data_IF_296478368774
#
_entry.id   IF_296478368774
#
_cell.length_a   1.000
_cell.length_b   1.000
_cell.length_c   1.000
_cell.angle_alpha   90.00
_cell.angle_beta   90.00
_cell.angle_gamma   90.00
#
_symmetry.space_group_name_H-M   'P 1'
#
loop_
_entity.id
_entity.type
_entity.pdbx_description
1 polymer ?
#
# COMPACT_ATOMS: atom_id res chain seq x y z
N UNK A 1 -34.48 -29.87 -85.51
CA UNK A 1 -33.60 -28.69 -86.39
C UNK A 1 -32.58 -27.53 -84.94
N UNK A 2 -31.98 -28.45 -85.57
CA UNK A 2 -30.21 -27.58 -85.60
C UNK A 2 -29.71 -26.83 -84.62
N UNK A 3 -28.77 -27.34 -83.55
CA UNK A 3 -27.42 -26.89 -83.43
C UNK A 3 -27.69 -25.77 -82.49
N UNK A 4 -26.12 -25.35 -81.93
CA UNK A 4 -24.81 -26.70 -81.52
C UNK A 4 -24.00 -25.27 -80.14
N UNK A 5 -23.25 -26.20 -80.01
CA UNK A 5 -21.93 -26.02 -79.65
C UNK A 5 -21.38 -25.03 -78.44
N UNK A 6 -21.00 -24.62 -77.54
CA UNK A 6 -19.84 -25.67 -77.03
C UNK A 6 -18.95 -25.06 -75.64
N UNK A 7 -18.33 -25.48 -75.23
CA UNK A 7 -17.94 -24.25 -74.02
C UNK A 7 -16.50 -24.16 -73.73
N UNK A 8 -16.36 -23.32 -73.34
CA UNK A 8 -15.41 -22.48 -72.76
C UNK A 8 -14.77 -22.84 -71.55
N UNK A 9 -14.18 -23.60 -71.08
CA UNK A 9 -13.20 -23.64 -69.92
C UNK A 9 -12.32 -22.38 -69.77
N UNK A 10 -12.17 -21.98 -68.31
CA UNK A 10 -11.43 -21.09 -67.91
C UNK A 10 -11.02 -21.94 -66.59
N UNK A 11 -9.65 -21.89 -66.69
CA UNK A 11 -8.55 -22.89 -65.56
C UNK A 11 -8.11 -21.56 -64.58
N UNK A 12 -8.51 -21.45 -63.38
CA UNK A 12 -7.92 -20.25 -63.00
C UNK A 12 -7.09 -20.96 -61.54
N UNK A 13 -5.86 -20.63 -61.76
CA UNK A 13 -5.01 -21.10 -60.68
C UNK A 13 -5.68 -20.57 -59.38
N UNK A 14 -5.83 -20.75 -58.23
CA UNK A 14 -5.69 -20.38 -56.76
C UNK A 14 -4.35 -20.89 -56.59
N UNK A 15 -3.39 -19.09 -56.47
CA UNK A 15 -2.54 -19.85 -55.95
C UNK A 15 -2.87 -19.15 -53.83
N UNK A 16 -1.95 -20.04 -53.20
CA UNK A 16 -2.62 -20.05 -51.81
C UNK A 16 -1.62 -18.70 -51.60
N UNK A 17 -2.69 -17.31 -51.04
CA UNK A 17 -1.99 -16.66 -50.30
C UNK A 17 -1.44 -16.84 -48.53
N UNK A 18 0.10 -17.26 -48.71
CA UNK A 18 0.35 -17.56 -47.50
C UNK A 18 0.78 -16.58 -46.83
N UNK A 19 -0.26 -16.11 -46.10
CA UNK A 19 0.14 -15.02 -44.67
C UNK A 19 0.90 -14.90 -43.75
N UNK A 20 2.36 -15.08 -43.86
CA UNK A 20 3.23 -14.82 -42.93
C UNK A 20 2.66 -13.94 -41.75
N UNK A 21 2.10 -14.30 -40.91
CA UNK A 21 2.00 -13.53 -39.31
C UNK A 21 3.76 -13.69 -38.86
N UNK A 22 4.03 -12.18 -38.83
CA UNK A 22 4.98 -11.48 -38.19
C UNK A 22 4.83 -11.29 -36.91
N UNK A 23 4.67 -12.58 -36.16
CA UNK A 23 4.42 -12.38 -34.35
C UNK A 23 5.60 -11.19 -33.94
N UNK A 24 5.68 -9.69 -34.20
CA UNK A 24 6.84 -9.05 -33.75
C UNK A 24 6.68 -8.88 -32.08
N UNK A 25 7.05 -9.84 -31.48
CA UNK A 25 7.54 -10.13 -30.50
C UNK A 25 8.29 -8.86 -29.89
N UNK A 26 7.50 -7.58 -29.25
CA UNK A 26 7.70 -6.75 -29.02
C UNK A 26 8.68 -6.85 -27.55
N UNK A 27 10.42 -6.76 -27.59
CA UNK A 27 11.18 -7.31 -26.53
C UNK A 27 11.24 -6.02 -26.17
N UNK A 28 9.80 -6.21 -24.65
CA UNK A 28 9.89 -5.42 -23.76
C UNK A 28 11.18 -5.32 -23.28
N UNK A 29 11.76 -4.13 -23.36
CA UNK A 29 13.13 -3.22 -22.54
C UNK A 29 13.29 -3.48 -21.35
N UNK A 30 14.56 -4.41 -21.09
CA UNK A 30 14.67 -4.46 -19.46
C UNK A 30 14.19 -3.24 -18.43
N UNK A 31 13.68 -3.83 -17.49
CA UNK A 31 13.26 -2.38 -16.79
C UNK A 31 14.75 -1.80 -16.26
N UNK A 32 14.26 -0.32 -16.09
CA UNK A 32 16.01 0.24 -15.21
C UNK A 32 16.37 -0.55 -14.37
N UNK A 33 17.73 -0.13 -13.96
CA UNK A 33 18.55 -0.88 -12.42
C UNK A 33 19.53 -0.05 -12.07
N UNK A 34 18.92 0.53 -11.08
CA UNK A 34 19.91 1.34 -10.10
C UNK A 34 21.24 0.51 -9.55
N UNK A 35 22.54 0.93 -10.10
CA UNK A 35 23.83 0.65 -9.50
C UNK A 35 23.66 0.20 -8.12
N UNK A 36 23.96 -0.94 -7.73
CA UNK A 36 24.56 -1.67 -6.28
C UNK A 36 23.15 -1.79 -5.22
N UNK A 37 21.92 -1.67 -6.33
CA UNK A 37 20.78 -1.57 -5.16
C UNK A 37 20.67 -3.46 -5.27
N UNK A 38 20.45 -4.12 -5.89
CA UNK A 38 20.28 -5.91 -6.21
C UNK A 38 21.54 -6.53 -5.16
N UNK A 39 23.25 -5.65 -5.53
CA UNK A 39 24.16 -6.31 -4.61
C UNK A 39 23.76 -6.37 -2.79
N UNK A 40 23.10 -4.80 -2.52
CA UNK A 40 22.63 -4.45 -1.12
C UNK A 40 21.85 -5.45 -0.32
N UNK A 41 20.81 -6.00 -1.18
CA UNK A 41 19.99 -6.82 -1.41
C UNK A 41 20.12 -8.08 -1.15
N UNK A 42 20.83 -8.26 -1.87
CA UNK A 42 21.67 -10.18 -1.61
C UNK A 42 22.41 -10.22 -0.75
N UNK A 43 23.29 -9.11 0.10
CA UNK A 43 23.86 -9.22 1.25
C UNK A 43 22.86 -9.50 2.25
N UNK A 44 22.01 -9.14 2.17
CA UNK A 44 20.85 -9.28 3.37
C UNK A 44 20.20 -10.53 3.35
N UNK A 45 19.70 -11.26 2.14
CA UNK A 45 19.71 -12.48 1.90
C UNK A 45 20.68 -13.46 2.06
N UNK A 46 21.80 -13.20 1.50
CA UNK A 46 23.23 -13.76 2.36
C UNK A 46 23.12 -13.95 4.20
N UNK A 47 22.86 -13.37 4.98
CA UNK A 47 22.45 -13.04 5.91
C UNK A 47 21.17 -13.97 6.70
N UNK A 48 20.73 -14.35 5.74
CA UNK A 48 18.97 -14.99 6.43
C UNK A 48 18.08 -13.82 6.62
N UNK A 49 18.52 -12.38 6.48
CA UNK A 49 17.63 -11.67 6.87
C UNK A 49 16.24 -11.45 5.82
N UNK A 50 16.13 -11.31 4.45
CA UNK A 50 14.81 -12.17 3.85
C UNK A 50 15.27 -13.07 2.78
N UNK A 51 13.86 -13.83 2.55
CA UNK A 51 14.34 -14.62 1.28
C UNK A 51 14.46 -13.94 -0.19
N UNK A 52 13.74 -12.95 -0.25
CA UNK A 52 13.76 -12.02 -1.51
C UNK A 52 13.38 -10.69 -1.59
N UNK A 53 13.41 -9.77 -2.74
CA UNK A 53 12.99 -8.88 -2.21
C UNK A 53 12.59 -7.93 -3.85
N UNK A 54 11.30 -7.34 -4.09
CA UNK A 54 11.33 -6.59 -5.63
C UNK A 54 11.28 -5.32 -4.60
N UNK A 55 12.68 -4.33 -5.41
CA UNK A 55 12.63 -3.31 -5.57
C UNK A 55 12.42 -2.32 -6.31
N UNK A 56 11.92 -1.56 -6.01
CA UNK A 56 11.43 -0.41 -7.12
C UNK A 56 11.84 1.39 -6.70
N UNK A 57 12.33 2.27 -7.98
CA UNK A 57 12.31 3.91 -7.62
C UNK A 57 11.58 4.54 -8.70
N UNK A 58 10.65 5.12 -8.43
CA UNK A 58 9.78 5.70 -9.07
C UNK A 58 10.13 7.41 -9.39
N UNK A 59 9.98 8.32 -10.22
CA UNK A 59 9.96 9.14 -10.77
C UNK A 59 8.10 9.88 -10.89
N UNK A 60 7.36 10.73 -10.63
CA UNK A 60 6.10 11.27 -11.38
C UNK A 60 6.43 10.72 -12.78
N UNK A 61 6.64 10.74 -13.51
CA UNK A 61 6.67 10.60 -15.47
C UNK A 61 7.09 9.11 -15.60
N UNK A 62 8.04 8.33 -14.87
CA UNK A 62 8.82 7.14 -14.83
C UNK A 62 9.45 6.04 -14.07
N UNK A 63 9.61 5.06 -14.21
CA UNK A 63 10.46 4.06 -13.06
C UNK A 63 11.73 4.07 -13.79
N UNK A 64 12.48 4.46 -12.49
CA UNK A 64 13.81 4.52 -12.57
C UNK A 64 14.58 3.20 -12.26
N UNK A 65 14.22 2.33 -11.69
CA UNK A 65 14.39 1.46 -10.94
C UNK A 65 13.71 0.26 -10.84
N UNK A 66 13.49 -1.21 -11.44
CA UNK A 66 12.78 -2.27 -10.58
C UNK A 66 13.76 -3.02 -10.80
N UNK A 67 14.10 -4.05 -9.86
CA UNK A 67 14.94 -4.99 -9.52
C UNK A 67 14.13 -6.28 -8.76
N UNK A 68 14.61 -7.95 -9.28
CA UNK A 68 13.99 -8.46 -8.37
C UNK A 68 15.42 -9.15 -8.02
N UNK A 69 15.50 -9.63 -6.76
CA UNK A 69 16.71 -10.55 -5.86
C UNK A 69 16.44 -11.46 -4.79
N UNK A 70 16.32 -12.58 -4.92
CA UNK A 70 16.34 -13.76 -4.47
C UNK A 70 14.91 -14.79 -4.49
N UNK A 71 14.34 -14.92 -3.88
CA UNK A 71 13.54 -16.17 -3.74
C UNK A 71 11.92 -15.64 -3.55
N UNK A 72 11.19 -16.00 -4.19
CA UNK A 72 9.85 -15.52 -3.81
C UNK A 72 9.13 -17.03 -2.90
N UNK A 73 9.85 -18.45 -3.09
CA UNK A 73 9.59 -19.36 -2.31
C UNK A 73 10.54 -19.94 -1.95
N UNK A 74 11.79 -20.15 -0.96
CA UNK A 74 12.94 -20.90 -0.50
C UNK A 74 12.47 -22.49 -0.75
N UNK A 75 11.20 -23.48 -0.33
CA UNK A 75 11.28 -24.81 -0.27
C UNK A 75 11.14 -25.14 -1.96
N UNK A 76 10.38 -24.37 -2.63
CA UNK A 76 9.95 -24.46 -4.36
C UNK A 76 11.15 -24.05 -5.54
N UNK A 77 12.47 -23.29 -4.50
CA UNK A 77 13.45 -22.86 -5.20
C UNK A 77 12.89 -21.64 -6.11
N UNK A 78 11.76 -21.25 -6.25
CA UNK A 78 10.82 -20.27 -6.72
C UNK A 78 11.64 -18.34 -6.68
N UNK A 79 12.15 -18.10 -7.87
CA UNK A 79 12.52 -16.60 -8.31
C UNK A 79 11.51 -15.87 -7.94
N UNK A 80 12.15 -14.69 -7.38
CA UNK A 80 11.31 -13.57 -6.87
C UNK A 80 10.97 -12.88 -8.67
N UNK A 81 9.69 -12.32 -8.89
CA UNK A 81 9.31 -12.19 -10.12
C UNK A 81 8.61 -10.49 -9.85
N UNK A 82 9.03 -10.21 -10.90
CA UNK A 82 8.42 -8.24 -10.47
C UNK A 82 7.00 -8.30 -10.77
N UNK A 83 6.04 -9.38 -11.23
CA UNK A 83 4.58 -9.42 -10.82
C UNK A 83 4.30 -9.96 -9.52
N UNK A 84 5.48 -10.72 -8.47
CA UNK A 84 5.23 -10.92 -7.34
C UNK A 84 4.58 -10.08 -6.21
N UNK A 85 3.34 -10.95 -6.06
CA UNK A 85 2.08 -10.20 -5.13
C UNK A 85 2.54 -10.36 -3.72
N UNK A 86 2.64 -9.45 -2.99
CA UNK A 86 2.91 -9.09 -1.53
C UNK A 86 1.83 -8.53 -0.89
N UNK A 87 1.21 -9.17 0.48
CA UNK A 87 0.28 -8.31 1.64
C UNK A 87 0.96 -7.21 1.83
N UNK A 88 0.71 -6.58 1.58
CA UNK A 88 1.30 -4.76 1.71
C UNK A 88 0.97 -4.06 3.31
N UNK A 89 0.01 -4.75 4.16
CA UNK A 89 -0.66 -4.36 5.11
C UNK A 89 -0.58 -3.07 5.48
N UNK A 90 -0.13 -2.38 6.23
CA UNK A 90 -0.53 -0.90 6.63
C UNK A 90 -0.09 0.20 5.40
N UNK A 91 0.39 -0.53 4.62
CA UNK A 91 0.76 0.45 3.09
C UNK A 91 -0.53 0.37 2.25
N UNK A 92 -2.12 -0.18 2.82
CA UNK A 92 -3.26 -0.04 2.66
C UNK A 92 -3.94 1.51 2.99
N UNK A 93 -3.49 1.77 4.16
CA UNK A 93 -3.53 3.15 4.70
C UNK A 93 -3.84 4.64 4.15
N UNK A 94 -2.51 4.60 3.29
CA UNK A 94 -2.19 5.80 2.43
C UNK A 94 -3.25 5.83 1.19
N UNK A 95 -4.02 4.38 0.95
CA UNK A 95 -4.87 3.97 0.33
C UNK A 95 -6.39 4.54 0.34
N UNK A 96 -6.67 3.94 1.53
CA UNK A 96 -7.71 4.69 2.38
C UNK A 96 -8.04 5.79 2.74
N UNK A 97 -6.72 6.67 2.99
CA UNK A 97 -7.05 8.25 3.16
C UNK A 97 -6.90 8.54 1.75
N UNK A 98 -6.75 8.15 0.63
CA UNK A 98 -7.14 8.35 -0.35
C UNK A 98 -8.16 8.17 -0.82
N UNK A 99 -8.74 7.61 -0.62
CA UNK A 99 -10.22 6.98 -0.88
C UNK A 99 -11.39 8.01 -0.48
N UNK A 100 -11.39 8.28 1.06
CA UNK A 100 -11.94 9.29 1.48
C UNK A 100 -11.57 10.75 1.18
N UNK A 101 -10.38 11.57 0.88
CA UNK A 101 -10.40 12.70 0.48
C UNK A 101 -10.70 12.37 -1.13
N UNK A 102 -11.02 12.02 -1.97
CA UNK A 102 -11.67 11.96 -3.34
C UNK A 102 -13.33 12.18 -3.11
N UNK A 103 -13.69 11.63 -2.07
CA UNK A 103 -15.28 11.97 -1.37
C UNK A 103 -15.05 13.21 -1.08
N UNK A 104 -14.14 13.61 -0.09
CA UNK A 104 -14.07 15.53 -0.14
C UNK A 104 -13.66 16.19 -1.00
N UNK A 105 -13.27 15.96 -2.07
CA UNK A 105 -13.21 16.44 -3.43
C UNK A 105 -14.36 16.83 -4.02
N UNK A 106 -15.03 15.56 -3.82
CA UNK A 106 -16.77 15.37 -4.62
C UNK A 106 -17.69 16.26 -3.73
N UNK A 107 -16.86 16.79 -2.13
CA UNK A 107 -17.96 17.74 -1.54
C UNK A 107 -19.31 16.80 -0.88
N UNK A 108 -18.68 14.95 -0.99
CA UNK A 108 -19.40 14.32 -0.05
C UNK A 108 -19.28 14.25 1.47
N UNK A 109 -17.93 14.71 2.14
CA UNK A 109 -17.59 14.50 3.15
C UNK A 109 -16.93 15.79 3.12
N UNK A 110 -16.33 15.84 4.77
CA UNK A 110 -15.28 16.89 4.90
C UNK A 110 -15.01 16.13 6.03
N UNK A 111 -12.69 15.77 6.35
CA UNK A 111 -12.44 15.20 7.14
C UNK A 111 -12.72 15.82 8.46
N UNK A 112 -13.08 17.06 8.75
CA UNK A 112 -13.61 17.50 10.35
C UNK A 112 -15.07 17.47 10.87
N UNK A 113 -15.55 16.59 9.84
CA UNK A 113 -17.22 16.17 9.93
C UNK A 113 -16.58 15.08 11.04
N UNK A 114 -17.96 15.34 12.20
CA UNK A 114 -18.00 13.77 13.16
C UNK A 114 -18.29 12.66 12.74
N UNK A 115 -17.55 11.38 13.00
CA UNK A 115 -17.53 10.20 12.41
C UNK A 115 -19.30 9.77 12.86
N UNK A 116 -19.72 10.09 13.91
CA UNK A 116 -21.34 9.90 13.80
C UNK A 116 -22.02 10.82 12.90
N UNK A 117 -21.46 11.27 12.13
CA UNK A 117 -22.79 11.98 10.76
C UNK A 117 -23.18 11.16 9.46
N UNK A 118 -22.07 9.80 9.44
CA UNK A 118 -21.91 8.73 8.31
C UNK A 118 -22.13 7.48 9.25
N UNK A 119 -21.94 7.35 10.75
CA UNK A 119 -22.02 6.17 11.29
C UNK A 119 -22.65 6.67 12.66
N UNK A 120 -23.84 6.38 13.36
CA UNK A 120 -24.60 7.28 13.72
C UNK A 120 -24.50 6.48 14.69
N UNK A 121 -23.91 4.98 15.04
CA UNK A 121 -23.72 4.68 16.47
C UNK A 121 -22.58 5.00 16.99
N UNK A 122 -21.88 6.02 16.34
CA UNK A 122 -20.61 6.47 17.11
C UNK A 122 -21.08 7.34 18.42
N UNK A 123 -22.44 8.00 18.04
CA UNK A 123 -22.71 9.24 18.84
C UNK A 123 -22.94 8.49 20.33
N UNK A 124 -22.91 6.97 20.50
CA UNK A 124 -22.87 6.75 21.64
C UNK A 124 -21.19 6.67 22.54
N UNK A 125 -20.24 7.07 21.92
CA UNK A 125 -19.29 6.86 22.32
C UNK A 125 -18.83 7.99 23.48
N UNK A 126 -18.35 7.47 24.57
CA UNK A 126 -17.92 8.24 26.10
C UNK A 126 -16.19 8.54 26.02
N UNK A 127 -16.09 8.90 26.08
CA UNK A 127 -14.39 9.38 26.38
C UNK A 127 -13.90 8.87 28.10
N UNK A 128 -13.19 8.73 28.13
CA UNK A 128 -12.60 8.17 29.41
C UNK A 128 -13.21 9.36 30.95
N UNK A 129 -12.87 10.43 30.16
CA UNK A 129 -13.98 11.26 31.17
C UNK A 129 -15.23 11.57 31.76
N UNK A 130 -15.96 10.06 30.81
CA UNK A 130 -17.86 10.26 30.64
C UNK A 130 -18.07 11.20 29.72
N UNK A 131 -17.73 12.14 29.39
CA UNK A 131 -18.32 12.90 28.12
C UNK A 131 -18.47 12.22 26.69
N UNK A 132 -19.37 12.84 25.61
CA UNK A 132 -19.59 12.56 24.28
C UNK A 132 -18.06 12.45 23.70
N UNK A 133 -18.08 11.81 23.18
CA UNK A 133 -16.52 11.50 22.32
C UNK A 133 -16.07 12.15 20.81
N UNK A 134 -17.13 12.87 20.46
CA UNK A 134 -17.58 13.61 19.29
C UNK A 134 -16.18 13.52 18.03
N UNK A 135 -16.09 12.31 17.95
CA UNK A 135 -14.69 11.86 16.85
C UNK A 135 -15.18 12.44 15.43
N UNK A 136 -14.20 13.16 15.09
CA UNK A 136 -14.20 13.62 13.74
C UNK A 136 -13.21 12.64 12.94
N UNK A 137 -13.51 12.54 11.84
CA UNK A 137 -12.83 11.86 10.56
C UNK A 137 -11.02 12.25 10.17
N UNK A 138 -10.43 13.19 10.71
CA UNK A 138 -9.40 13.57 10.68
C UNK A 138 -8.95 12.71 12.23
N UNK A 139 -9.35 12.57 13.20
CA UNK A 139 -8.81 11.86 14.30
C UNK A 139 -8.70 10.57 14.05
N UNK A 140 -9.48 10.01 13.37
CA UNK A 140 -9.54 8.86 12.91
C UNK A 140 -8.45 8.34 11.78
N UNK A 141 -7.88 8.80 11.28
CA UNK A 141 -6.97 9.12 9.95
C UNK A 141 -5.37 9.57 10.40
N UNK A 142 -5.64 9.99 11.55
CA UNK A 142 -4.22 10.72 11.94
C UNK A 142 -4.10 9.57 13.27
N UNK A 143 -4.70 8.88 13.77
CA UNK A 143 -4.37 8.28 15.23
C UNK A 143 -4.71 8.93 16.10
N UNK A 144 -5.26 10.30 16.20
CA UNK A 144 -5.74 10.83 17.54
C UNK A 144 -7.17 10.70 17.85
N UNK A 145 -7.56 9.57 17.85
CA UNK A 145 -8.82 9.42 18.18
C UNK A 145 -9.08 8.86 19.62
N UNK A 146 -7.93 8.21 19.96
CA UNK A 146 -8.04 7.31 21.26
C UNK A 146 -9.03 6.03 21.42
N UNK A 147 -9.87 5.80 20.11
CA UNK A 147 -10.32 4.86 20.05
C UNK A 147 -10.13 3.55 20.33
N UNK A 148 -10.67 2.49 20.91
CA UNK A 148 -10.44 1.04 21.22
C UNK A 148 -10.13 0.21 19.80
N UNK A 149 -9.52 -0.72 20.13
CA UNK A 149 -9.26 -1.66 19.53
C UNK A 149 -10.34 -2.73 19.34
N UNK A 150 -10.88 -2.89 18.38
CA UNK A 150 -11.46 -4.18 18.21
C UNK A 150 -10.36 -5.16 18.02
N UNK A 151 -10.74 -7.07 19.14
CA UNK A 151 -10.32 -8.10 19.01
C UNK A 151 -11.25 -9.08 19.33
N UNK A 152 -10.79 -9.92 19.35
CA UNK A 152 -11.31 -11.65 20.00
C UNK A 152 -12.00 -12.02 18.70
N UNK A 153 -12.70 -13.60 19.34
CA UNK A 153 -13.68 -14.13 17.98
C UNK A 153 -14.35 -13.48 17.58
N UNK A 154 -15.15 -12.62 17.65
CA UNK A 154 -16.18 -11.64 16.70
C UNK A 154 -15.43 -11.04 15.71
N UNK A 155 -14.16 -10.49 15.60
CA UNK A 155 -13.45 -9.73 14.57
C UNK A 155 -12.99 -9.80 14.04
N UNK A 156 -12.78 -11.73 13.59
CA UNK A 156 -12.46 -12.41 12.59
C UNK A 156 -13.67 -13.46 12.20
N UNK A 157 -14.85 -13.50 12.77
CA UNK A 157 -16.21 -13.83 12.41
C UNK A 157 -16.93 -12.78 11.11
N UNK A 158 -16.54 -11.35 11.45
CA UNK A 158 -16.76 -10.11 10.50
C UNK A 158 -16.72 -10.48 9.13
N UNK A 159 -17.42 -10.23 8.86
CA UNK A 159 -17.59 -10.87 6.94
C UNK A 159 -17.71 -9.62 6.10
N UNK A 160 -17.98 -8.39 7.08
CA UNK A 160 -18.03 -6.65 6.26
C UNK A 160 -17.95 -6.05 7.52
N UNK A 161 -17.27 -4.85 6.80
CA UNK A 161 -16.59 -3.48 7.87
C UNK A 161 -18.18 -3.03 8.63
N UNK A 162 -19.61 -3.51 8.18
CA UNK A 162 -20.72 -3.07 9.12
C UNK A 162 -20.84 -3.89 10.30
N UNK A 163 -20.11 -4.81 10.10
CA UNK A 163 -20.11 -6.27 11.62
C UNK A 163 -18.93 -5.47 12.36
N UNK A 164 -18.21 -5.42 12.00
CA UNK A 164 -17.30 -4.42 12.95
C UNK A 164 -17.43 -3.21 13.84
N UNK A 165 -18.93 -2.46 13.49
CA UNK A 165 -19.38 -1.05 14.48
C UNK A 165 -19.63 -1.52 15.59
N UNK A 166 -20.13 -3.24 15.61
CA UNK A 166 -20.50 -2.72 17.36
C UNK A 166 -18.92 -3.19 18.09
N UNK A 167 -18.12 -3.85 17.32
CA UNK A 167 -17.18 -4.19 18.19
C UNK A 167 -16.31 -2.92 18.42
N UNK A 168 -15.99 -1.77 17.57
CA UNK A 168 -15.28 -0.67 17.96
C UNK A 168 -16.15 0.16 18.84
N UNK A 169 -17.33 0.00 18.74
CA UNK A 169 -17.79 0.73 20.09
C UNK A 169 -17.56 0.00 21.57
N UNK A 170 -17.82 -1.02 21.32
CA UNK A 170 -17.35 -2.31 22.59
C UNK A 170 -16.65 -2.05 23.51
N UNK A 171 -15.29 -1.56 22.48
CA UNK A 171 -13.94 -1.27 22.80
C UNK A 171 -13.98 0.24 23.81
N UNK A 172 -13.58 0.36 24.55
CA UNK A 172 -13.17 1.34 25.97
C UNK A 172 -12.15 2.57 25.35
N UNK A 173 -12.81 3.67 25.05
CA UNK A 173 -11.91 4.84 24.86
C UNK A 173 -10.35 4.66 25.55
N UNK A 174 -9.40 4.85 24.75
CA UNK A 174 -8.43 4.85 25.40
C UNK A 174 -8.12 6.27 25.70
N UNK A 175 -7.91 7.52 25.32
CA UNK A 175 -7.73 8.62 26.03
C UNK A 175 -8.48 9.61 25.35
N UNK A 176 -8.62 10.56 25.72
CA UNK A 176 -9.39 11.88 25.13
C UNK A 176 -9.35 12.59 23.95
N UNK A 177 -9.97 12.25 22.57
CA UNK A 177 -9.49 12.66 21.82
C UNK A 177 -9.09 13.99 21.20
N UNK A 178 -7.64 13.60 20.36
CA UNK A 178 -6.61 15.06 19.99
C UNK A 178 -5.48 15.16 21.10
N UNK A 179 -5.53 14.26 22.49
CA UNK A 179 -4.77 14.52 23.57
C UNK A 179 -3.60 13.39 23.40
N UNK A 180 -3.30 12.72 22.51
CA UNK A 180 -2.67 11.56 22.44
C UNK A 180 -2.64 10.90 21.13
N UNK A 181 -1.59 10.44 20.72
CA UNK A 181 -1.20 9.89 19.56
C UNK A 181 -0.95 8.61 20.07
N UNK A 182 -1.72 7.75 19.29
CA UNK A 182 -1.81 6.13 19.73
C UNK A 182 -2.32 5.07 18.34
N UNK A 183 -1.28 4.74 17.29
CA UNK A 183 -1.63 3.93 16.49
C UNK A 183 -3.30 2.74 16.43
N UNK A 184 -4.05 3.17 15.85
CA UNK A 184 -5.23 2.77 15.64
C UNK A 184 -5.94 1.91 14.07
N UNK A 185 -6.22 0.52 14.52
CA UNK A 185 -6.75 -0.22 13.34
C UNK A 185 -8.07 0.12 13.57
N UNK A 186 -8.89 0.02 14.36
CA UNK A 186 -10.06 0.06 14.14
C UNK A 186 -10.97 1.57 13.51
N UNK A 187 -9.86 2.87 13.93
CA UNK A 187 -10.29 3.97 13.17
C UNK A 187 -10.82 4.33 11.69
N UNK A 188 -9.14 3.50 11.45
CA UNK A 188 -9.20 3.61 10.22
C UNK A 188 -10.11 2.30 9.33
N UNK A 189 -10.62 1.21 10.12
CA UNK A 189 -11.54 0.30 9.37
C UNK A 189 -12.58 1.00 9.42
N UNK A 190 -13.27 2.02 10.45
CA UNK A 190 -14.09 3.00 10.34
C UNK A 190 -14.21 4.20 9.41
N UNK A 191 -13.35 4.38 9.31
CA UNK A 191 -12.98 5.24 7.83
C UNK A 191 -13.53 4.46 6.56
N UNK A 192 -12.80 3.44 6.35
CA UNK A 192 -13.29 2.35 5.31
C UNK A 192 -15.19 2.15 5.04
N UNK A 193 -15.37 2.12 6.26
CA UNK A 193 -16.83 1.90 6.64
C UNK A 193 -17.82 3.13 6.01
N UNK A 194 -17.37 4.41 6.54
CA UNK A 194 -17.56 5.69 5.65
C UNK A 194 -17.60 5.73 4.29
N UNK A 195 -16.39 5.48 3.53
CA UNK A 195 -16.48 5.32 2.51
C UNK A 195 -17.49 4.40 1.95
N UNK A 196 -17.63 3.39 2.16
CA UNK A 196 -18.83 2.57 2.01
C UNK A 196 -20.54 3.67 2.21
N UNK A 197 -20.27 4.10 3.42
CA UNK A 197 -21.57 4.84 3.59
C UNK A 197 -22.11 5.61 2.28
N UNK A 198 -20.57 6.66 2.31
CA UNK A 198 -20.63 7.97 1.44
C UNK A 198 -20.90 7.79 0.01
N UNK A 199 -20.51 6.73 -0.53
CA UNK A 199 -20.02 6.20 -1.88
C UNK A 199 -21.23 5.31 -2.10
N UNK A 200 -22.43 4.67 -1.60
CA UNK A 200 -23.17 3.46 -2.12
C UNK A 200 -22.29 2.12 -2.49
N UNK A 201 -20.85 1.98 -2.05
CA UNK A 201 -20.61 1.12 -2.68
C UNK A 201 -19.51 0.41 -1.64
N UNK A 202 -19.42 -1.19 -1.80
CA UNK A 202 -18.54 -1.58 -1.07
C UNK A 202 -16.94 -1.15 -1.14
N UNK A 203 -16.07 -0.92 0.06
CA UNK A 203 -14.85 -0.55 0.13
C UNK A 203 -14.08 -1.22 -0.65
N UNK A 204 -13.77 -2.85 -0.98
CA UNK A 204 -13.23 -2.90 -2.35
C UNK A 204 -14.09 -2.68 -3.36
N UNK A 205 -15.20 -2.06 -3.71
CA UNK A 205 -15.77 -2.03 -5.24
C UNK A 205 -15.34 -0.74 -5.40
N UNK A 206 -15.07 0.45 -4.14
CA UNK A 206 -15.19 1.39 -4.77
C UNK A 206 -13.70 1.56 -5.21
N UNK A 207 -12.33 1.27 -4.43
CA UNK A 207 -11.22 1.13 -4.63
C UNK A 207 -10.86 0.63 -5.78
N UNK A 208 -11.54 -0.70 -6.36
CA UNK A 208 -11.35 -1.03 -7.47
C UNK A 208 -11.71 -0.18 -8.69
N UNK A 209 -12.65 0.70 -9.05
CA UNK A 209 -13.43 1.21 -9.44
C UNK A 209 -13.31 2.20 -9.91
N UNK A 210 -12.50 3.14 -8.74
CA UNK A 210 -12.04 4.66 -8.86
C UNK A 210 -10.78 5.31 -8.35
N UNK A 211 -9.92 4.07 -8.06
CA UNK A 211 -8.29 3.86 -8.21
C UNK A 211 -8.11 3.56 -8.68
N UNK A 212 -7.95 1.84 -8.21
CA UNK A 212 -6.88 0.73 -9.02
C UNK A 212 -7.14 0.77 -10.52
N UNK A 213 -8.36 0.41 -10.98
CA UNK A 213 -8.33 0.55 -12.79
C UNK A 213 -8.29 1.78 -13.23
N UNK A 214 -8.42 3.28 -12.80
CA UNK A 214 -7.60 4.43 -13.51
C UNK A 214 -6.60 4.35 -13.73
N UNK A 215 -5.40 4.07 -12.28
CA UNK A 215 -4.27 3.95 -12.39
C UNK A 215 -3.86 2.62 -12.97
N UNK A 216 -4.33 1.54 -13.36
CA UNK A 216 -3.96 0.43 -14.04
C UNK A 216 -3.24 0.00 -12.87
N UNK A 217 -3.73 -0.53 -11.49
CA UNK A 217 -3.59 -1.14 -10.46
C UNK A 217 -3.77 -2.50 -10.60
N UNK A 218 -3.86 -3.27 -11.52
CA UNK A 218 -4.50 -4.67 -11.91
C UNK A 218 -4.15 -6.13 -10.84
N UNK A 219 -3.03 -5.83 -10.40
CA UNK A 219 -2.94 -7.30 -9.22
C UNK A 219 -3.00 -6.12 -7.23
N UNK A 220 -3.60 -5.22 -7.53
CA UNK A 220 -3.84 -4.37 -6.16
C UNK A 220 -5.41 -5.21 -5.55
N UNK A 221 -5.86 -5.94 -4.72
CA UNK A 221 -6.68 -5.99 -4.26
C UNK A 221 -7.12 -6.63 -3.09
N UNK A 222 -8.01 -6.71 -2.23
CA UNK A 222 -8.20 -7.24 -0.64
C UNK A 222 -8.12 -9.29 -0.53
N UNK A 223 -8.72 -9.49 -1.98
CA UNK A 223 -9.22 -10.44 -2.48
C UNK A 223 -8.65 -11.03 -3.31
N UNK A 224 -7.02 -11.83 -3.46
CA UNK A 224 -6.72 -12.47 -4.42
C UNK A 224 -7.37 -13.58 -5.40
N UNK A 225 -7.35 -13.83 -6.52
CA UNK A 225 -8.03 -15.20 -7.33
C UNK A 225 -6.92 -16.19 -7.27
N UNK A 226 -7.18 -17.03 -7.63
CA UNK A 226 -6.70 -18.38 -7.84
C UNK A 226 -5.50 -17.88 -8.82
N UNK A 227 -5.16 -17.41 -9.41
CA UNK A 227 -4.10 -16.88 -10.23
C UNK A 227 -3.44 -15.84 -10.00
N UNK A 228 -3.81 -14.96 -9.07
CA UNK A 228 -3.19 -14.53 -8.48
C UNK A 228 -2.54 -14.70 -6.94
N UNK A 229 -3.06 -15.69 -6.33
CA UNK A 229 -2.70 -16.71 -5.51
C UNK A 229 -1.35 -17.20 -6.23
N UNK A 230 -1.33 -17.91 -7.15
CA UNK A 230 -0.15 -18.69 -7.61
C UNK A 230 1.15 -17.67 -7.45
N UNK A 231 0.85 -16.11 -7.85
CA UNK A 231 1.94 -15.46 -7.58
C UNK A 231 2.42 -14.50 -6.26
N UNK A 232 1.63 -15.40 -4.97
CA UNK A 232 2.09 -15.11 -3.74
C UNK A 232 3.66 -15.48 -3.22
N UNK A 233 4.00 -14.01 -2.81
CA UNK A 233 5.27 -14.61 -2.29
C UNK A 233 5.11 -15.26 -0.82
N UNK A 234 5.88 -16.22 -0.41
CA UNK A 234 5.79 -17.52 0.94
C UNK A 234 6.18 -15.96 1.91
N UNK A 235 5.80 -16.29 2.91
CA UNK A 235 6.10 -15.25 4.03
C UNK A 235 7.29 -15.92 4.98
N UNK A 236 8.27 -15.68 5.64
CA UNK A 236 8.88 -16.01 5.98
C UNK A 236 9.37 -15.32 7.79
N UNK A 237 9.32 -15.89 8.62
CA UNK A 237 10.05 -15.39 9.85
C UNK A 237 11.71 -15.55 10.25
N UNK A 238 12.36 -14.80 10.78
CA UNK A 238 13.80 -15.03 11.12
C UNK A 238 13.72 -15.94 12.77
N UNK A 239 14.49 -17.43 12.41
CA UNK A 239 14.79 -17.91 13.76
C UNK A 239 15.89 -17.11 14.98
N UNK A 240 15.61 -16.68 15.82
CA UNK A 240 16.82 -16.15 16.60
C UNK A 240 17.68 -16.75 16.82
N UNK A 241 17.01 -18.17 17.48
CA UNK A 241 18.34 -19.35 18.28
C UNK A 241 19.22 -20.05 16.50
N UNK A 242 18.76 -19.76 15.76
CA UNK A 242 19.13 -20.74 14.24
C UNK A 242 20.00 -19.75 13.58
N UNK A 243 19.03 -18.50 13.05
CA UNK A 243 19.41 -17.36 12.32
C UNK A 243 18.93 -17.75 11.37
N UNK A 244 18.48 -19.01 10.78
CA UNK A 244 17.44 -19.35 9.62
C UNK A 244 16.41 -18.67 9.27
N UNK A 245 15.89 -18.75 8.13
CA UNK A 245 14.42 -18.03 7.76
C UNK A 245 13.47 -19.68 7.53
N UNK A 246 12.08 -19.17 8.09
CA UNK A 246 11.63 -20.71 8.57
C UNK A 246 9.92 -19.75 7.76
N UNK A 247 9.17 -20.78 7.01
CA UNK A 247 7.69 -20.25 6.27
C UNK A 247 6.88 -20.40 7.34
N UNK A 248 6.19 -18.84 7.20
CA UNK A 248 4.76 -18.86 8.38
C UNK A 248 4.24 -19.11 7.50
N UNK A 249 2.79 -19.87 8.17
CA UNK A 249 2.02 -20.34 7.83
C UNK A 249 1.28 -19.28 6.95
N UNK A 250 0.14 -19.37 6.10
CA UNK A 250 -0.74 -18.30 5.62
C UNK A 250 -1.57 -17.82 6.65
N UNK A 251 -1.59 -16.79 6.72
CA UNK A 251 -2.76 -16.06 7.76
C UNK A 251 -4.31 -16.49 7.28
N UNK A 252 -4.85 -17.27 8.60
CA UNK A 252 -6.41 -17.12 7.69
C UNK A 252 -7.24 -16.75 7.88
N UNK A 253 -7.35 -15.17 8.37
CA UNK A 253 -7.87 -14.04 8.10
C UNK A 253 -7.45 -13.48 6.20
N UNK A 254 -6.87 -14.25 5.30
CA UNK A 254 -6.28 -13.76 4.21
C UNK A 254 -6.88 -15.11 3.32
N UNK A 255 -7.93 -15.68 3.57
CA UNK A 255 -8.72 -16.42 2.99
C UNK A 255 -9.88 -15.77 1.61
N UNK A 256 -10.87 -16.53 1.14
CA UNK A 256 -11.83 -16.34 0.33
C UNK A 256 -12.59 -14.54 0.85
N UNK A 257 -13.45 -14.29 -0.16
CA UNK A 257 -14.58 -12.78 -0.01
C UNK A 257 -15.68 -13.48 1.42
N UNK A 258 -15.19 -14.03 2.08
CA UNK A 258 -15.87 -14.00 3.70
C UNK A 258 -15.67 -13.20 4.73
N UNK A 259 -13.95 -12.10 4.37
CA UNK A 259 -13.81 -11.09 5.32
C UNK A 259 -13.68 -9.72 4.82
N UNK A 260 -14.38 -8.55 5.89
CA UNK A 260 -13.90 -7.43 5.78
C UNK A 260 -12.88 -6.55 4.97
N UNK A 261 -13.23 -5.93 3.86
CA UNK A 261 -12.31 -5.03 3.19
C UNK A 261 -11.64 -4.25 4.17
N UNK A 262 -10.40 -4.73 4.98
CA UNK A 262 -9.78 -3.66 5.99
C UNK A 262 -9.14 -2.54 5.33
N UNK A 263 -9.48 -1.51 5.64
CA UNK A 263 -8.30 -0.41 4.82
C UNK A 263 -7.27 0.03 5.73
N UNK A 264 -7.71 -0.64 6.89
CA UNK A 264 -6.06 -0.51 7.85
C UNK A 264 -5.16 -1.84 7.36
N UNK A 265 -4.70 -2.35 6.84
CA UNK A 265 -3.86 -3.21 6.11
C UNK A 265 -4.41 -4.66 5.30
N UNK A 266 -5.60 -4.42 4.78
CA UNK A 266 -5.77 -5.73 4.27
C UNK A 266 -5.68 -6.09 2.42
N UNK A 267 -4.89 -5.07 1.86
CA UNK A 267 -4.66 -5.26 0.38
C UNK A 267 -3.26 -6.04 0.45
N UNK A 268 -3.33 -6.93 -0.67
CA UNK A 268 -2.41 -7.14 -1.65
C UNK A 268 -2.39 -6.30 -2.81
N UNK A 269 -0.76 -6.18 -3.18
CA UNK A 269 -0.39 -5.62 -4.03
C UNK A 269 1.19 -5.81 -4.66
N UNK A 270 1.10 -5.11 -5.68
CA UNK A 270 2.75 -5.79 -6.29
C UNK A 270 3.87 -4.32 -6.67
N UNK A 271 5.05 -4.14 -6.83
CA UNK A 271 6.02 -3.12 -6.66
C UNK A 271 5.46 -2.30 -7.69
N UNK A 272 4.67 -2.64 -8.92
CA UNK A 272 4.50 -1.99 -9.86
C UNK A 272 3.40 -0.80 -9.70
N UNK A 273 1.99 -1.81 -8.87
CA UNK A 273 0.81 -0.98 -8.77
C UNK A 273 1.07 -0.58 -7.54
N UNK A 274 1.41 -0.36 -6.90
CA UNK A 274 2.14 0.46 -5.81
C UNK A 274 2.91 1.65 -6.31
N UNK A 275 3.62 1.22 -7.54
CA UNK A 275 4.92 2.51 -7.49
C UNK A 275 3.90 3.00 -8.57
N UNK A 276 2.80 2.90 -9.24
CA UNK A 276 1.76 3.43 -10.13
C UNK A 276 1.02 4.44 -9.45
N UNK A 277 0.78 3.85 -8.25
CA UNK A 277 0.26 4.87 -6.58
C UNK A 277 1.13 6.37 -6.47
N UNK A 278 2.35 5.93 -6.29
CA UNK A 278 3.36 6.34 -5.41
C UNK A 278 3.71 7.96 -6.61
N UNK A 279 3.53 7.15 -8.15
CA UNK A 279 3.70 8.30 -9.20
C UNK A 279 2.15 9.03 -9.07
N UNK A 280 1.44 8.56 -9.02
CA UNK A 280 0.17 9.87 -8.92
C UNK A 280 0.72 10.89 -7.40
N UNK A 281 1.10 9.93 -6.34
CA UNK A 281 1.34 11.22 -5.24
C UNK A 281 2.27 12.00 -5.75
N UNK A 282 3.36 11.71 -6.69
CA UNK A 282 4.53 12.85 -6.91
C UNK A 282 3.93 13.65 -7.70
N UNK A 283 3.20 13.34 -8.33
CA UNK A 283 2.31 14.11 -9.48
C UNK A 283 1.24 15.24 -8.87
N UNK A 284 1.43 15.04 -7.51
CA UNK A 284 1.00 15.92 -6.98
C UNK A 284 -1.33 16.13 -7.30
N UNK A 285 -1.43 14.32 -7.13
CA UNK A 285 -2.71 13.89 -7.15
C UNK A 285 -3.19 13.84 -8.48
N UNK A 286 -2.11 13.66 -9.34
CA UNK A 286 -2.07 13.56 -10.57
C UNK A 286 -1.24 12.40 -11.65
N UNK A 287 -1.96 11.32 -12.42
CA UNK A 287 -1.15 10.49 -12.96
C UNK A 287 -2.11 10.39 -14.65
N UNK A 288 -0.98 10.28 -15.53
CA UNK A 288 -1.15 10.30 -16.91
C UNK A 288 -2.46 11.47 -17.14
N UNK A 289 -2.45 12.54 -16.90
CA UNK A 289 -3.41 13.83 -17.20
C UNK A 289 -4.94 13.61 -16.58
N UNK A 290 -4.88 12.38 -15.39
CA UNK A 290 -6.47 12.31 -14.88
C UNK A 290 -5.98 13.11 -13.62
N UNK A 291 -6.52 13.68 -12.87
CA UNK A 291 -6.74 14.03 -11.20
C UNK A 291 -7.57 13.32 -10.54
N UNK A 292 -6.84 12.55 -9.36
CA UNK A 292 -7.43 11.72 -8.95
C UNK A 292 -7.66 12.23 -7.20
N UNK A 293 -6.87 13.44 -6.44
CA UNK A 293 -6.97 14.19 -5.68
C UNK A 293 -6.62 15.51 -6.28
N UNK A 294 -7.43 17.02 -5.16
CA UNK A 294 -7.23 18.20 -5.34
C UNK A 294 -5.55 18.58 -4.98
N UNK A 295 -5.38 19.88 -4.90
CA UNK A 295 -4.14 20.12 -4.01
C UNK A 295 -4.25 19.98 -2.56
N UNK A 296 -5.05 20.75 -2.36
CA UNK A 296 -5.74 20.77 -0.74
C UNK A 296 -5.47 19.61 -0.02
N UNK A 297 -6.31 18.15 -0.85
CA UNK A 297 -6.24 16.88 -0.78
C UNK A 297 -4.74 16.29 -0.74
N UNK A 298 -4.14 16.77 -1.37
CA UNK A 298 -3.08 16.16 -1.48
C UNK A 298 -1.81 16.67 -0.81
N UNK A 299 -2.48 18.04 0.07
CA UNK A 299 -1.70 18.44 1.38
C UNK A 299 -1.90 17.94 2.78
N UNK A 300 -3.22 17.67 2.51
CA UNK A 300 -3.65 16.84 4.06
C UNK A 300 -3.35 15.61 4.08
N UNK A 301 -3.11 14.78 3.04
CA UNK A 301 -2.24 13.57 2.61
C UNK A 301 -0.90 13.60 3.00
N UNK A 302 -0.07 14.97 2.67
CA UNK A 302 1.55 14.81 2.38
C UNK A 302 1.76 15.53 3.63
N UNK A 303 1.58 16.20 4.25
CA UNK A 303 1.31 17.34 5.68
C UNK A 303 1.23 17.41 7.06
N UNK A 304 1.54 16.64 7.99
CA UNK A 304 1.51 16.72 9.05
C UNK A 304 0.44 17.61 9.49
N UNK A 305 -1.00 16.60 9.91
CA UNK A 305 -2.17 16.78 10.90
C UNK A 305 -2.23 17.11 11.93
N UNK A 306 -1.11 16.19 12.78
CA UNK A 306 -1.10 16.35 14.18
C UNK A 306 -0.38 17.62 14.81
N UNK A 307 -0.73 18.37 15.60
CA UNK A 307 -0.05 19.37 16.44
C UNK A 307 1.83 18.41 16.02
N UNK A 308 2.17 19.88 16.60
CA UNK A 308 3.98 19.43 16.38
C UNK A 308 4.78 19.25 18.01
N UNK A 309 3.89 19.16 18.94
CA UNK A 309 4.55 18.75 20.11
C UNK A 309 4.04 17.77 20.69
N UNK A 310 2.53 16.76 19.62
CA UNK A 310 2.00 15.84 19.91
C UNK A 310 3.61 14.26 19.23
N UNK A 311 4.22 14.05 20.29
CA UNK A 311 4.91 13.18 19.89
C UNK A 311 4.24 11.96 18.63
N UNK A 312 4.56 11.33 17.92
CA UNK A 312 3.82 10.25 16.77
C UNK A 312 4.96 9.54 16.28
N UNK A 313 4.33 8.44 15.99
CA UNK A 313 4.97 7.16 15.27
C UNK A 313 5.27 6.03 16.47
N UNK A 314 5.69 4.88 15.45
CA UNK A 314 5.91 3.35 16.43
C UNK A 314 7.17 3.45 17.15
N UNK A 315 7.13 4.28 17.48
CA UNK A 315 8.61 4.76 18.48
C UNK A 315 8.36 5.58 19.71
N UNK A 316 7.78 4.87 20.86
CA UNK A 316 7.24 4.83 22.15
C UNK A 316 8.09 5.11 23.10
N UNK A 317 9.39 3.92 22.64
CA UNK A 317 9.91 3.14 23.95
C UNK A 317 11.14 4.34 23.81
N UNK A 318 11.78 4.44 25.19
CA UNK A 318 12.85 5.46 25.61
C UNK A 318 14.04 5.90 24.62
N UNK A 319 14.31 4.62 24.08
CA UNK A 319 15.62 5.00 23.01
C UNK A 319 15.31 5.83 21.84
N UNK A 320 13.81 6.07 21.49
CA UNK A 320 13.40 6.97 20.35
C UNK A 320 12.41 8.02 20.75
N UNK A 321 12.63 8.43 22.20
CA UNK A 321 11.13 9.75 22.97
C UNK A 321 11.36 10.70 21.96
N UNK A 322 12.61 11.41 21.52
CA UNK A 322 13.34 12.36 21.04
C UNK A 322 12.73 11.89 19.24
N UNK A 323 12.39 11.03 18.59
CA UNK A 323 12.48 10.50 17.68
C UNK A 323 11.13 10.81 17.50
N UNK A 324 9.98 10.39 18.00
CA UNK A 324 8.38 10.48 17.93
C UNK A 324 8.09 12.08 17.38
N UNK A 325 9.33 13.37 17.77
CA UNK A 325 9.49 14.50 17.51
C UNK A 325 9.39 15.04 15.64
N UNK A 326 10.45 13.91 15.11
CA UNK A 326 10.93 13.96 14.09
C UNK A 326 10.16 13.63 13.32
N UNK A 327 8.64 13.49 13.02
CA UNK A 327 7.76 12.01 12.72
C UNK A 327 6.68 13.38 13.01
N UNK A 328 5.93 13.47 11.94
CA UNK A 328 4.22 14.31 12.25
C UNK A 328 3.35 12.88 11.80
N UNK A 329 2.14 13.29 11.84
CA UNK A 329 1.35 12.26 10.69
C UNK A 329 -0.02 13.12 10.02
N UNK A 330 0.29 12.61 9.03
CA UNK A 330 -1.20 13.28 7.70
C UNK A 330 -1.78 12.46 8.00
N UNK A 331 -3.19 12.28 7.02
CA UNK A 331 -4.34 11.42 7.09
C UNK A 331 -3.46 10.12 6.00
N UNK A 332 -3.76 8.66 7.36
CA UNK A 332 -2.82 7.68 6.95
C UNK A 332 -1.48 7.41 6.69
N UNK A 333 -0.65 8.84 6.62
CA UNK A 333 0.97 8.55 6.10
C UNK A 333 1.48 9.25 7.39
N UNK A 334 2.99 8.61 7.84
CA UNK A 334 3.78 9.12 8.13
C UNK A 334 4.37 9.71 7.14
N UNK A 335 4.67 11.26 8.12
CA UNK A 335 5.40 12.67 7.31
C UNK A 335 7.16 12.56 8.46
N UNK A 336 8.26 12.65 7.75
CA UNK A 336 9.11 12.75 8.40
C UNK A 336 9.19 14.29 8.40
N UNK A 337 9.56 14.98 9.43
CA UNK A 337 9.83 16.65 10.03
C UNK A 337 11.40 16.89 9.76
N UNK A 338 12.05 16.06 10.55
CA UNK A 338 13.32 16.38 10.39
C UNK A 338 14.48 15.29 10.26
N UNK A 339 14.70 14.93 9.40
CA UNK A 339 15.80 13.65 9.04
C UNK A 339 16.84 13.59 10.33
N UNK A 340 17.30 12.38 10.81
CA UNK A 340 17.70 11.74 12.02
C UNK A 340 18.58 10.59 11.58
N UNK A 341 19.41 10.00 12.59
CA UNK A 341 20.26 9.15 12.34
C UNK A 341 19.51 7.57 11.58
N UNK A 342 20.28 6.86 10.88
CA UNK A 342 19.73 5.42 10.27
C UNK A 342 18.75 5.75 8.80
N UNK A 343 17.71 5.29 8.68
CA UNK A 343 16.89 5.04 7.59
C UNK A 343 16.68 6.28 6.64
N UNK A 344 16.11 7.59 7.55
CA UNK A 344 15.91 8.56 7.21
C UNK A 344 16.77 9.79 7.11
N UNK A 345 18.11 9.60 7.74
CA UNK A 345 18.98 10.10 7.04
C UNK A 345 19.38 10.76 5.53
N UNK A 346 18.84 9.81 4.52
CA UNK A 346 19.50 9.60 3.32
C UNK A 346 17.56 10.49 2.57
N UNK A 347 16.61 10.82 3.42
CA UNK A 347 15.48 10.91 3.23
C UNK A 347 15.40 12.64 3.24
N UNK A 348 14.61 13.56 2.50
CA UNK A 348 14.29 15.08 3.02
C UNK A 348 13.19 15.19 3.75
N UNK A 349 12.91 16.31 4.78
CA UNK A 349 12.06 16.45 5.59
C UNK A 349 10.74 17.00 4.35
N UNK A 350 9.89 16.56 4.89
CA UNK A 350 8.60 16.29 4.10
C UNK A 350 8.68 15.04 3.53
N UNK A 351 9.26 14.36 3.55
CA UNK A 351 9.68 12.85 2.63
C UNK A 351 8.00 11.82 3.81
N UNK A 352 7.01 11.70 2.98
CA UNK A 352 6.04 10.90 3.44
C UNK A 352 5.57 9.58 2.84
N UNK A 353 4.84 8.87 3.53
CA UNK A 353 4.47 7.18 3.22
C UNK A 353 4.29 6.53 4.60
N UNK A 354 4.30 4.87 4.35
CA UNK A 354 3.66 4.11 4.68
C UNK A 354 4.51 2.59 4.48
N UNK A 355 5.29 1.86 6.17
CA UNK A 355 5.84 0.61 6.05
C UNK A 355 4.40 -0.24 6.07
N UNK A 356 4.52 -1.66 5.67
CA UNK A 356 3.67 -2.78 6.11
C UNK A 356 4.53 -3.68 7.09
N UNK A 357 3.61 -4.39 7.94
CA UNK A 357 3.59 -4.89 9.24
C UNK A 357 5.37 -6.21 9.08
N UNK A 358 4.73 -6.79 7.68
CA UNK A 358 5.77 -7.91 6.78
C UNK A 358 6.91 -7.14 6.12
N UNK A 359 7.81 -6.19 6.30
CA UNK A 359 8.72 -5.26 6.00
C UNK A 359 8.50 -4.41 4.23
N UNK A 360 7.46 -4.49 4.15
CA UNK A 360 7.42 -3.56 2.77
C UNK A 360 6.74 -2.24 3.15
N UNK A 361 7.58 -1.61 2.29
CA UNK A 361 7.64 -0.09 2.18
C UNK A 361 7.27 0.66 1.20
N UNK A 362 6.98 1.84 1.05
CA UNK A 362 6.36 2.91 0.25
C UNK A 362 6.43 4.53 0.73
N UNK A 363 8.13 5.12 0.19
CA UNK A 363 8.18 6.21 0.79
C UNK A 363 8.32 7.19 -0.25
N UNK A 364 7.23 8.82 -0.42
CA UNK A 364 7.43 9.45 -1.64
C UNK A 364 8.30 10.57 -1.22
N UNK A 365 9.25 11.07 -1.62
CA UNK A 365 10.36 12.13 -1.24
C UNK A 365 10.18 13.35 -2.52
N UNK A 366 9.32 14.16 -2.24
CA UNK A 366 8.56 15.18 -2.96
C UNK A 366 10.06 15.85 -3.66
N UNK A 367 10.82 16.45 -2.53
CA UNK A 367 12.01 17.09 -2.39
C UNK A 367 13.32 16.48 -3.84
N UNK A 368 13.39 15.24 -3.48
CA UNK A 368 14.12 14.76 -4.81
C UNK A 368 13.16 14.21 -5.87
N UNK A 369 11.94 14.45 -5.96
CA UNK A 369 10.89 13.77 -7.04
C UNK A 369 11.26 12.72 -7.09
N UNK A 370 11.21 11.74 -6.06
CA UNK A 370 11.20 10.12 -6.55
C UNK A 370 10.60 9.42 -5.57
N UNK A 371 10.34 8.29 -5.57
CA UNK A 371 9.60 7.47 -4.32
C UNK A 371 10.16 6.03 -4.24
N UNK A 372 10.33 5.12 -2.98
CA UNK A 372 11.08 4.23 -2.86
C UNK A 372 9.75 3.11 -2.31
N UNK A 373 10.01 2.02 -3.23
CA UNK A 373 9.44 1.09 -2.88
C UNK A 373 9.89 -0.36 -2.97
N UNK A 374 9.63 -0.48 -1.70
CA UNK A 374 10.61 -1.91 -0.62
C UNK A 374 9.34 -3.49 -0.59
N UNK A 375 9.28 -4.15 -1.36
CA UNK A 375 8.41 -5.06 -1.31
C UNK A 375 9.23 -6.50 -0.74
N UNK A 376 9.00 -6.60 0.38
CA UNK A 376 9.71 -8.44 1.32
C UNK A 376 8.78 -9.11 1.93
N UNK A 377 8.59 -9.94 2.53
CA UNK A 377 7.47 -10.77 3.39
C UNK A 377 8.46 -11.69 4.41
N UNK A 378 8.92 -10.95 5.55
CA UNK A 378 9.12 -11.65 6.84
C UNK A 378 7.88 -10.69 7.74
N UNK A 379 7.59 -12.01 8.88
CA UNK A 379 6.79 -12.04 9.76
C UNK A 379 7.39 -10.92 11.02
N UNK A 380 8.35 -11.09 11.09
CA UNK A 380 9.03 -11.00 12.51
C UNK A 380 10.35 -9.82 12.71
N UNK A 381 10.37 -8.82 11.46
CA UNK A 381 11.16 -7.96 12.04
C UNK A 381 11.31 -7.04 13.65
N UNK A 382 12.12 -7.31 14.02
CA UNK A 382 11.96 -6.07 15.55
C UNK A 382 11.24 -4.87 14.57
N UNK A 383 11.72 -4.05 13.70
CA UNK A 383 11.10 -2.78 13.52
C UNK A 383 11.28 -3.03 12.19
N UNK A 384 10.15 -3.02 11.38
CA UNK A 384 10.11 -3.09 9.72
C UNK A 384 10.48 -1.73 9.21
N UNK A 385 9.65 -0.51 9.72
CA UNK A 385 10.14 0.71 9.57
C UNK A 385 11.87 1.22 9.85
N UNK A 386 12.63 0.40 10.45
CA UNK A 386 13.62 0.99 10.68
C UNK A 386 14.30 -0.02 10.41
N UNK A 387 14.11 -1.34 9.59
CA UNK A 387 14.95 -2.35 9.35
C UNK A 387 16.13 -1.94 8.26
N UNK A 388 17.26 -2.97 8.42
CA UNK A 388 18.51 -2.56 7.93
C UNK A 388 18.05 -3.55 6.44
N UNK A 389 17.05 -4.26 5.99
CA UNK A 389 16.72 -4.11 4.42
C UNK A 389 16.65 -2.72 3.85
N UNK A 390 15.11 -2.39 4.78
CA UNK A 390 14.90 -0.96 4.17
C UNK A 390 16.03 0.22 3.91
N UNK A 391 17.00 0.29 4.89
CA UNK A 391 17.83 0.85 4.80
C UNK A 391 19.03 1.18 3.88
N UNK A 392 19.57 -0.57 3.37
CA UNK A 392 20.51 -0.62 2.49
C UNK A 392 19.90 -0.67 1.30
N UNK A 393 18.65 -0.75 1.15
CA UNK A 393 18.41 -0.20 -0.30
C UNK A 393 17.68 1.34 -0.50
N UNK A 394 16.93 2.04 0.32
CA UNK A 394 17.22 3.67 0.38
C UNK A 394 18.90 3.90 -0.07
N UNK A 395 20.15 3.84 0.60
CA UNK A 395 20.76 4.25 0.73
C UNK A 395 21.30 3.89 -0.66
N UNK A 396 21.42 2.64 -1.19
CA UNK A 396 22.22 2.41 -2.42
C UNK A 396 21.43 2.90 -3.45
N UNK A 397 19.57 3.16 -3.55
CA UNK A 397 18.99 3.92 -4.64
C UNK A 397 19.88 5.25 -4.36
N UNK A 398 19.34 6.07 -3.33
CA UNK A 398 19.35 7.47 -3.04
C UNK A 398 21.66 7.90 -3.78
N UNK A 399 22.25 7.33 -3.56
CA UNK A 399 23.65 7.00 -4.37
C UNK A 399 23.54 7.26 -5.27
N UNK A 400 23.18 6.75 -6.12
CA UNK A 400 22.94 5.91 -7.68
C UNK A 400 21.92 7.06 -8.22
N UNK A 401 21.20 7.95 -7.94
CA UNK A 401 20.40 8.79 -7.99
C UNK A 401 20.96 10.35 -7.79
N UNK A 402 22.23 9.97 -7.01
CA UNK A 402 23.30 11.39 -6.58
C UNK A 402 23.24 12.11 -8.05
N UNK A 403 23.83 13.34 -8.26
CA UNK A 403 24.52 13.69 -9.20
C UNK A 403 26.26 13.68 -9.67
N UNK A 404 26.54 13.14 -10.33
CA UNK A 404 28.16 13.07 -10.31
C UNK A 404 28.77 14.37 -10.52
#
# INVERSE_FOLDING_TARGET
MLMGMIPIRAAGSLAPLVASLLLVSALRAEPPKLPGVGAALQEQIDRNEIAGAVTMVVSKDRVLHLETTGLADMAAHKPMQADTMFWIASMTKPITATAVLMLQDEGKLDVHDPVAKYLPEFASLKTPSGQPANLTLIQILTHTSGLGEAGGPGAREAKTLADLVPLWLAAPMQFEPGSRWSYCQSGINAASRVVEVVSGMSFDAFLKKRLFQPLGMKSTTFYPDASERTRQVTAYAKNTATGSLEAVPPRPEFGPRDRPPQGNGGLYSTAEDYGRFCQMLLGGGRFQGARYLSEASMKQLSTPQTPETLPTGFFQNDTYGRRGLNYGWALGTCVLKAPHDGVPAMLSPGTFGHGGAWGTQAWVDPVKGVAYVLMVQRSNFPNPSASDVRRVFQQAAAKALAPR
#
